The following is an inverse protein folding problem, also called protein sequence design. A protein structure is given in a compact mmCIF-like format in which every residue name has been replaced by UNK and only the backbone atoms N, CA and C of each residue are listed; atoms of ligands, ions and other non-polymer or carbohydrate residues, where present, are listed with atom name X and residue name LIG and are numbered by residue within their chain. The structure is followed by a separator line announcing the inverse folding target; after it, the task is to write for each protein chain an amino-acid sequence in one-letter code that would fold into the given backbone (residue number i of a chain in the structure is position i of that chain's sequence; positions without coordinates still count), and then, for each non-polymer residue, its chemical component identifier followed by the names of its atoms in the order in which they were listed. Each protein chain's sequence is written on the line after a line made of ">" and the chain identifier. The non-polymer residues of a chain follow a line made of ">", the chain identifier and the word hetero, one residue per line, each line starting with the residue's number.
data_IF_416544952844
#
_entry.id   IF_416544952844
#
_cell.length_a   1.000
_cell.length_b   1.000
_cell.length_c   1.000
_cell.angle_alpha   90.00
_cell.angle_beta   90.00
_cell.angle_gamma   90.00
#
_symmetry.space_group_name_H-M   'P 1'
#
loop_
_entity.id
_entity.type
_entity.pdbx_description
1 polymer ?
#
# COMPACT_ATOMS: atom_id res chain seq x y z
N UNK A 1 34.36 13.76 29.85
CA UNK A 1 34.48 12.49 29.58
C UNK A 1 33.49 12.40 28.28
N UNK A 2 34.63 13.03 27.10
CA UNK A 2 33.96 12.60 25.96
C UNK A 2 33.28 11.45 25.35
N UNK A 3 31.92 11.13 25.22
CA UNK A 3 31.58 9.95 24.84
C UNK A 3 32.13 9.84 23.52
N UNK A 4 32.71 9.20 23.22
CA UNK A 4 33.31 8.57 21.37
C UNK A 4 31.65 7.75 21.42
N UNK A 5 30.91 8.63 20.30
CA UNK A 5 30.24 7.93 20.15
C UNK A 5 30.65 6.74 19.23
N UNK A 6 30.87 5.44 19.95
CA UNK A 6 30.91 4.04 18.98
C UNK A 6 29.45 4.02 19.06
N UNK A 7 29.56 3.62 17.38
CA UNK A 7 28.36 3.21 16.63
C UNK A 7 27.69 1.55 17.25
N UNK A 8 27.13 1.64 17.91
CA UNK A 8 27.11 0.23 18.43
C UNK A 8 25.89 -0.57 17.25
N UNK A 9 26.79 -1.97 16.62
CA UNK A 9 26.27 -2.95 15.65
C UNK A 9 24.80 -3.33 16.28
N UNK A 10 23.75 -3.46 15.64
CA UNK A 10 22.79 -3.79 15.50
C UNK A 10 22.94 -5.13 16.63
N UNK A 11 23.77 -6.07 16.29
CA UNK A 11 24.20 -7.05 17.19
C UNK A 11 24.85 -6.93 18.57
N UNK A 12 25.09 -6.21 18.54
CA UNK A 12 26.05 -5.61 20.17
C UNK A 12 24.90 -5.10 20.72
N UNK A 13 24.15 -3.96 20.52
CA UNK A 13 22.99 -3.62 21.17
C UNK A 13 22.06 -4.97 21.66
N UNK A 14 21.65 -5.67 20.60
CA UNK A 14 20.66 -6.99 20.77
C UNK A 14 21.35 -7.87 22.00
N UNK A 15 22.54 -8.03 21.86
CA UNK A 15 23.52 -8.92 23.24
C UNK A 15 23.69 -7.99 24.10
N UNK A 16 23.95 -6.81 24.47
CA UNK A 16 23.92 -6.26 25.83
C UNK A 16 22.73 -6.48 26.51
N UNK A 17 21.34 -5.97 25.97
CA UNK A 17 20.26 -6.34 26.20
C UNK A 17 19.68 -7.64 26.61
N UNK A 18 20.30 -8.91 25.57
CA UNK A 18 19.83 -10.24 26.18
C UNK A 18 20.18 -10.34 27.26
N UNK A 19 21.93 -9.91 27.86
CA UNK A 19 22.60 -10.50 28.79
C UNK A 19 22.05 -9.59 30.33
N UNK A 20 21.39 -8.49 30.12
CA UNK A 20 20.67 -7.74 31.25
C UNK A 20 19.33 -8.14 31.38
N UNK A 21 18.32 -8.69 30.66
CA UNK A 21 17.28 -9.91 30.88
C UNK A 21 17.49 -10.69 31.36
N UNK A 22 18.36 -11.66 30.68
CA UNK A 22 18.36 -12.81 31.60
C UNK A 22 19.38 -12.76 32.61
N UNK A 23 20.20 -11.72 33.12
CA UNK A 23 20.57 -11.88 34.49
C UNK A 23 19.25 -11.01 35.39
N UNK A 24 18.36 -10.91 35.20
CA UNK A 24 16.68 -10.30 35.65
C UNK A 24 15.73 -11.45 35.44
N UNK A 25 16.20 -12.49 34.91
CA UNK A 25 14.95 -13.55 34.73
C UNK A 25 15.46 -15.09 34.84
N UNK A 26 14.16 -15.33 34.21
CA UNK A 26 14.81 -17.23 34.69
C UNK A 26 14.52 -17.55 32.71
N UNK A 27 15.38 -16.61 32.06
CA UNK A 27 14.76 -16.63 30.15
C UNK A 27 15.72 -16.81 29.79
N UNK A 28 16.24 -17.81 28.91
CA UNK A 28 17.71 -17.80 27.86
C UNK A 28 17.13 -17.34 26.22
N UNK A 29 18.21 -16.44 26.29
CA UNK A 29 18.33 -15.61 25.30
C UNK A 29 18.61 -16.67 23.71
N UNK A 30 18.06 -16.92 22.82
CA UNK A 30 17.80 -17.80 21.56
C UNK A 30 18.22 -16.43 20.41
N UNK A 31 19.55 -16.34 19.82
CA UNK A 31 19.63 -15.56 18.46
C UNK A 31 19.57 -16.17 17.42
N UNK A 32 18.34 -15.70 16.42
CA UNK A 32 18.06 -15.84 15.51
C UNK A 32 17.13 -17.17 15.06
N UNK A 33 16.48 -17.68 16.34
CA UNK A 33 15.43 -18.39 16.47
C UNK A 33 14.30 -18.48 16.65
N UNK A 34 13.10 -18.68 16.39
CA UNK A 34 11.98 -18.23 16.70
C UNK A 34 11.60 -18.30 18.47
N UNK A 35 11.14 -17.50 19.04
CA UNK A 35 11.30 -17.02 20.20
C UNK A 35 10.14 -17.20 20.32
N UNK A 36 9.63 -17.52 21.97
CA UNK A 36 7.93 -17.33 22.13
C UNK A 36 7.42 -15.58 22.68
N UNK A 37 8.86 -14.93 22.89
CA UNK A 37 8.69 -14.08 23.04
C UNK A 37 9.91 -13.18 22.68
N UNK A 38 9.77 -12.07 21.70
CA UNK A 38 10.58 -10.61 21.20
C UNK A 38 10.46 -9.56 21.67
N UNK A 39 11.43 -9.49 22.00
CA UNK A 39 11.73 -7.91 22.57
C UNK A 39 12.48 -7.10 20.85
N UNK A 40 11.92 -6.07 20.60
CA UNK A 40 12.09 -5.27 20.08
C UNK A 40 12.90 -3.35 20.53
N UNK A 41 13.55 -3.53 19.86
CA UNK A 41 14.49 -2.42 19.97
C UNK A 41 14.45 -1.20 19.06
N UNK A 42 13.54 -0.40 18.60
CA UNK A 42 14.45 0.58 17.69
C UNK A 42 15.10 1.52 18.50
N UNK A 43 16.39 2.33 17.66
CA UNK A 43 17.21 3.47 18.24
C UNK A 43 17.15 4.13 16.87
N UNK A 44 16.06 5.37 17.23
CA UNK A 44 15.84 6.20 16.15
C UNK A 44 17.02 7.90 16.89
N UNK A 45 18.25 8.00 16.39
CA UNK A 45 18.68 9.27 16.72
C UNK A 45 18.73 9.18 18.15
N UNK A 46 17.78 10.01 19.01
CA UNK A 46 18.11 10.01 20.33
C UNK A 46 16.94 9.59 21.19
N UNK A 47 16.19 8.68 20.37
CA UNK A 47 14.73 8.34 21.03
C UNK A 47 15.23 6.46 21.03
N UNK A 48 14.95 5.83 22.27
CA UNK A 48 14.99 4.60 22.05
C UNK A 48 13.45 4.06 22.23
N UNK A 49 12.95 3.25 21.42
CA UNK A 49 11.58 2.36 21.86
C UNK A 49 11.70 1.11 22.01
N UNK A 50 11.60 0.52 23.02
CA UNK A 50 11.53 -0.95 23.61
C UNK A 50 9.85 -1.35 23.42
N UNK A 51 9.78 -2.46 22.82
CA UNK A 51 8.22 -2.93 22.81
C UNK A 51 8.99 -4.29 22.54
N UNK A 52 7.65 -4.94 23.15
CA UNK A 52 7.01 -6.75 23.06
C UNK A 52 6.29 -7.31 21.81
N UNK A 53 6.84 -7.92 21.04
CA UNK A 53 6.15 -8.61 20.06
C UNK A 53 5.30 -9.69 20.58
N UNK A 54 3.75 -8.93 20.00
CA UNK A 54 2.92 -9.74 20.86
C UNK A 54 2.22 -10.69 19.66
N UNK A 55 2.87 -11.02 18.60
CA UNK A 55 2.29 -11.88 17.82
C UNK A 55 3.06 -12.42 16.80
N UNK A 56 3.53 -13.64 17.02
CA UNK A 56 4.58 -14.81 16.47
C UNK A 56 4.41 -14.50 14.96
N UNK A 57 3.83 -14.20 14.08
CA UNK A 57 3.67 -13.67 12.33
C UNK A 57 3.45 -12.41 12.31
N UNK A 58 4.11 -11.86 10.97
CA UNK A 58 3.75 -10.28 10.91
C UNK A 58 1.98 -10.14 10.60
N UNK A 59 2.08 -8.98 11.07
CA UNK A 59 0.22 -8.86 10.61
C UNK A 59 0.11 -8.07 8.94
N UNK A 60 1.58 -8.27 8.05
CA UNK A 60 0.97 -8.06 6.82
C UNK A 60 0.52 -9.69 5.99
N UNK A 61 1.14 -10.63 6.84
CA UNK A 61 0.69 -12.05 6.62
C UNK A 61 -0.73 -11.98 6.21
N UNK A 62 -1.66 -12.78 5.06
CA UNK A 62 -2.89 -12.37 4.62
C UNK A 62 -3.06 -14.25 4.10
N UNK A 63 -4.58 -14.80 4.09
CA UNK A 63 -4.89 -15.47 3.10
C UNK A 63 -4.59 -15.79 2.02
N UNK A 64 -4.31 -14.62 1.39
CA UNK A 64 -4.49 -14.47 -0.12
C UNK A 64 -2.82 -14.28 -0.61
N UNK A 65 -2.58 -14.92 -1.42
CA UNK A 65 -0.94 -15.04 -1.80
C UNK A 65 -0.41 -13.14 -2.54
N UNK A 66 0.97 -13.42 -1.62
CA UNK A 66 2.16 -12.25 -1.58
C UNK A 66 2.32 -12.53 -2.43
N UNK A 67 2.49 -12.01 -4.11
CA UNK A 67 3.70 -12.00 -5.00
C UNK A 67 4.99 -11.31 -4.78
N UNK A 68 6.13 -11.74 -4.12
CA UNK A 68 7.29 -11.11 -4.30
C UNK A 68 8.04 -10.13 -4.96
N UNK A 69 7.26 -9.35 -5.51
CA UNK A 69 7.44 -8.24 -6.86
C UNK A 69 8.18 -7.44 -6.18
N UNK A 70 8.94 -6.69 -7.04
CA UNK A 70 10.01 -5.49 -6.47
C UNK A 70 8.75 -4.57 -6.62
N UNK A 71 8.31 -3.67 -5.31
CA UNK A 71 7.59 -2.82 -5.33
C UNK A 71 5.90 -3.16 -5.17
N UNK A 72 5.54 -4.61 -4.99
CA UNK A 72 4.20 -4.80 -4.43
C UNK A 72 4.54 -4.56 -2.74
N UNK A 73 2.90 -4.09 -2.82
CA UNK A 73 2.43 -3.08 -1.80
C UNK A 73 2.54 -4.27 -0.38
N UNK A 74 2.57 -3.50 0.30
CA UNK A 74 2.45 -4.29 2.17
C UNK A 74 1.02 -4.31 2.40
N UNK A 75 0.09 -4.90 2.43
CA UNK A 75 -1.41 -5.30 3.03
C UNK A 75 -1.43 -4.44 4.19
N UNK A 76 -0.88 -4.04 4.98
CA UNK A 76 -0.90 -3.10 6.52
C UNK A 76 -1.20 -1.82 5.39
N UNK A 77 -0.32 -1.32 4.74
CA UNK A 77 -0.62 -0.33 3.72
C UNK A 77 -1.77 -0.06 3.07
N UNK A 78 -2.21 -1.26 2.29
CA UNK A 78 -2.97 -1.31 1.51
C UNK A 78 -4.71 -0.80 2.63
N UNK A 79 -4.47 -1.77 3.61
CA UNK A 79 -5.46 -1.74 4.65
C UNK A 79 -5.89 0.12 5.36
N UNK A 80 -4.68 0.46 5.51
CA UNK A 80 -4.83 1.96 6.23
C UNK A 80 -5.28 3.12 4.81
N UNK A 81 -4.86 2.62 3.69
CA UNK A 81 -5.19 3.75 2.86
C UNK A 81 -6.59 3.24 2.42
N UNK A 82 -7.19 2.26 2.79
CA UNK A 82 -8.81 2.28 2.45
C UNK A 82 -9.46 2.41 3.38
N UNK A 83 -9.13 2.37 4.21
CA UNK A 83 -9.83 2.70 5.72
C UNK A 83 -10.22 4.37 6.03
N UNK A 84 -8.96 4.75 5.13
CA UNK A 84 -9.07 6.40 5.07
C UNK A 84 -10.10 6.78 4.34
N UNK A 85 -10.05 5.72 3.00
CA UNK A 85 -10.62 6.18 1.83
C UNK A 85 -12.68 5.95 2.00
N UNK A 86 -12.58 4.68 2.58
CA UNK A 86 -13.98 3.90 2.74
C UNK A 86 -15.03 4.67 3.71
N UNK A 87 -13.90 4.62 4.72
CA UNK A 87 -14.81 5.33 6.16
C UNK A 87 -16.11 4.84 6.95
N UNK A 88 -16.22 3.30 6.82
CA UNK A 88 -17.02 2.58 7.08
C UNK A 88 -18.03 2.42 6.31
N UNK A 89 -18.26 2.67 4.77
CA UNK A 89 -19.56 2.59 4.20
C UNK A 89 -19.35 1.57 3.45
N UNK A 90 -20.02 0.43 3.42
CA UNK A 90 -20.45 -0.49 3.12
C UNK A 90 -20.55 -0.63 1.82
N UNK A 91 -20.64 -1.90 1.08
CA UNK A 91 -21.07 -1.67 -0.56
C UNK A 91 -20.84 -1.14 -1.35
N UNK A 92 -19.50 -0.14 -1.32
CA UNK A 92 -19.04 0.98 -2.07
C UNK A 92 -18.46 0.32 -3.45
N UNK A 93 -18.26 0.67 -4.36
CA UNK A 93 -17.87 0.43 -5.29
C UNK A 93 -16.61 0.45 -5.69
N UNK A 94 -15.06 0.20 -5.29
CA UNK A 94 -13.59 0.28 -5.49
C UNK A 94 -12.84 -0.42 -6.90
N UNK A 95 -12.27 0.93 -7.22
CA UNK A 95 -11.39 0.27 -8.87
C UNK A 95 -10.12 -0.03 -8.66
N UNK A 96 -9.37 -0.30 -9.16
CA UNK A 96 -7.74 -0.42 -9.52
C UNK A 96 -7.18 -1.03 -10.93
N UNK A 97 -6.82 0.00 -11.50
CA UNK A 97 -6.66 -0.21 -13.00
C UNK A 97 -5.25 -0.70 -12.91
N UNK A 98 -3.88 -0.62 -11.70
CA UNK A 98 -3.09 -1.20 -11.83
C UNK A 98 -3.15 -2.44 -10.80
N UNK A 99 -4.24 -3.28 -10.76
CA UNK A 99 -4.54 -4.62 -9.61
C UNK A 99 -3.01 -5.39 -9.33
N UNK A 100 -2.18 -5.37 -10.20
CA UNK A 100 -1.17 -6.76 -10.02
C UNK A 100 -2.12 -8.18 -9.34
N UNK A 101 -1.32 -8.66 -8.13
CA UNK A 101 -1.91 -9.54 -7.29
C UNK A 101 -3.35 -9.09 -6.11
N UNK A 102 -4.18 -7.80 -7.06
CA UNK A 102 -4.93 -7.53 -6.54
C UNK A 102 -4.84 -7.18 -4.77
N UNK A 103 -3.89 -6.95 -4.63
CA UNK A 103 -3.93 -6.82 -2.72
C UNK A 103 -4.87 -5.26 -2.19
N UNK A 104 -5.03 -4.63 -3.13
CA UNK A 104 -5.98 -3.28 -2.50
C UNK A 104 -7.54 -3.79 -3.13
N UNK A 105 -7.45 -4.80 -3.98
CA UNK A 105 -8.98 -5.40 -4.04
C UNK A 105 -9.68 -6.22 -2.59
N UNK A 106 -8.36 -7.26 -2.35
CA UNK A 106 -8.70 -8.17 -1.30
C UNK A 106 -8.98 -6.92 0.38
N UNK A 107 -7.82 -6.15 0.38
CA UNK A 107 -8.56 -5.31 1.27
C UNK A 107 -9.55 -4.87 1.63
N UNK A 108 -10.42 -4.33 0.01
CA UNK A 108 -11.37 -3.52 0.05
C UNK A 108 -12.34 -4.50 0.24
N UNK A 109 -12.66 -5.69 0.04
CA UNK A 109 -13.35 -6.64 -0.16
C UNK A 109 -13.59 -6.89 2.02
N UNK A 110 -12.31 -6.77 2.45
CA UNK A 110 -12.30 -6.91 3.41
C UNK A 110 -13.00 -6.48 4.18
N UNK A 111 -13.62 -4.79 4.03
CA UNK A 111 -14.65 -3.73 4.20
C UNK A 111 -15.05 -3.80 4.21
N UNK A 112 -16.12 -4.70 3.09
CA UNK A 112 -17.40 -5.23 2.68
C UNK A 112 -17.67 -4.46 0.84
N UNK A 113 -16.78 -3.50 0.70
CA UNK A 113 -16.55 -3.36 -0.71
C UNK A 113 -16.56 -4.17 -1.74
N UNK A 114 -17.35 -3.74 -2.90
CA UNK A 114 -17.42 -4.33 -4.27
C UNK A 114 -16.40 -4.18 -4.75
N UNK A 115 -15.69 -4.56 -5.71
CA UNK A 115 -14.53 -4.81 -5.84
C UNK A 115 -13.97 -4.78 -7.55
N UNK A 116 -13.24 -4.14 -8.08
CA UNK A 116 -13.25 -4.25 -9.56
C UNK A 116 -11.52 -3.61 -10.22
N UNK A 117 -11.09 -4.58 -10.96
CA UNK A 117 -10.03 -4.38 -11.25
C UNK A 117 -9.25 -5.10 -12.51
N UNK A 118 -8.20 -4.24 -12.65
CA UNK A 118 -7.80 -4.50 -14.07
C UNK A 118 -6.08 -4.08 -13.99
N UNK A 119 -5.63 -5.25 -15.06
CA UNK A 119 -4.40 -4.89 -15.27
C UNK A 119 -3.73 -5.63 -16.53
N UNK A 120 -2.89 -4.98 -16.66
CA UNK A 120 -2.56 -5.14 -18.92
C UNK A 120 -1.71 -6.82 -18.75
N UNK A 121 -0.93 -7.47 -18.06
CA UNK A 121 -0.70 -8.87 -17.49
C UNK A 121 -1.84 -9.75 -17.31
N UNK A 122 -2.09 -10.84 -18.25
CA UNK A 122 -2.76 -11.58 -18.06
C UNK A 122 -2.78 -12.51 -16.84
N UNK A 123 -1.39 -12.61 -16.37
CA UNK A 123 -0.77 -13.93 -15.46
C UNK A 123 -0.98 -13.19 -13.78
N UNK A 124 -0.93 -12.11 -13.75
CA UNK A 124 -1.56 -11.15 -12.90
C UNK A 124 -2.85 -11.23 -12.42
N UNK A 125 -3.62 -11.50 -13.31
CA UNK A 125 -4.62 -11.04 -13.91
C UNK A 125 -5.31 -12.54 -12.95
N UNK A 126 -4.95 -13.23 -13.61
CA UNK A 126 -5.87 -14.86 -12.80
C UNK A 126 -5.15 -14.61 -11.68
N UNK A 127 -3.90 -14.45 -10.61
CA UNK A 127 -3.31 -14.66 -9.35
C UNK A 127 -4.68 -13.57 -9.17
N UNK A 128 -4.71 -12.20 -9.21
CA UNK A 128 -5.78 -11.42 -8.75
C UNK A 128 -7.49 -12.12 -8.72
N UNK A 129 -7.67 -12.90 -9.72
CA UNK A 129 -9.12 -13.36 -9.07
C UNK A 129 -8.71 -14.90 -8.45
N UNK A 130 -8.04 -15.99 -8.52
CA UNK A 130 -7.32 -16.45 -7.18
C UNK A 130 -7.50 -16.29 -5.39
N UNK A 131 -6.81 -14.92 -5.54
CA UNK A 131 -6.77 -14.05 -4.60
C UNK A 131 -8.44 -13.66 -3.79
N UNK A 132 -8.90 -12.89 -4.68
CA UNK A 132 -10.01 -12.41 -4.68
C UNK A 132 -11.25 -13.67 -4.04
N UNK A 133 -10.72 -14.83 -4.83
CA UNK A 133 -11.83 -16.20 -4.51
C UNK A 133 -11.70 -16.52 -3.04
N UNK A 134 -10.36 -16.84 -2.45
CA UNK A 134 -9.73 -16.53 -1.05
C UNK A 134 -10.88 -15.93 -0.49
N UNK A 135 -10.82 -14.64 -0.27
CA UNK A 135 -11.58 -13.92 0.43
C UNK A 135 -12.74 -13.78 -0.06
N UNK A 136 -13.47 -13.99 -0.74
CA UNK A 136 -15.28 -14.27 -0.94
C UNK A 136 -15.60 -12.99 -1.28
N UNK A 137 -14.82 -12.25 -2.29
CA UNK A 137 -14.92 -10.65 -3.13
C UNK A 137 -15.98 -10.81 -3.77
N UNK A 138 -16.92 -9.70 -3.75
CA UNK A 138 -17.52 -9.42 -4.71
C UNK A 138 -17.02 -8.85 -6.34
N UNK A 139 -17.20 -8.67 -7.18
CA UNK A 139 -16.90 -7.54 -8.55
C UNK A 139 -16.24 -8.35 -9.37
N UNK A 140 -15.34 -7.67 -10.14
CA UNK A 140 -14.72 -8.65 -11.41
C UNK A 140 -13.32 -7.89 -11.96
N UNK A 141 -12.31 -8.81 -12.62
CA UNK A 141 -11.14 -8.31 -12.75
C UNK A 141 -10.67 -8.96 -13.61
N UNK A 142 -10.29 -8.21 -14.47
CA UNK A 142 -9.99 -8.72 -15.87
C UNK A 142 -8.84 -8.06 -16.61
N UNK A 143 -7.92 -7.96 -17.86
CA UNK A 143 -7.02 -8.19 -18.32
C UNK A 143 -7.74 -6.84 -19.20
N UNK A 144 -7.22 -5.70 -19.16
CA UNK A 144 -7.31 -4.43 -20.46
C UNK A 144 -6.47 -3.06 -19.74
N UNK A 145 -6.25 -1.94 -20.78
CA UNK A 145 -5.47 -1.16 -20.35
C UNK A 145 -5.79 -0.08 -19.09
N UNK A 146 -5.03 0.42 -18.49
CA UNK A 146 -5.56 1.19 -17.86
C UNK A 146 -5.69 2.67 -18.09
N UNK A 147 -5.96 2.72 -19.13
CA UNK A 147 -6.60 4.26 -19.66
C UNK A 147 -7.52 4.04 -20.54
N UNK A 148 -8.18 2.75 -20.67
CA UNK A 148 -9.05 2.59 -21.59
C UNK A 148 -9.70 1.18 -21.20
N UNK A 149 -10.76 1.37 -19.90
CA UNK A 149 -11.17 0.60 -19.45
C UNK A 149 -12.67 -0.18 -20.02
N UNK A 150 -13.27 -1.43 -19.81
CA UNK A 150 -14.43 -1.18 -20.12
C UNK A 150 -15.60 -0.83 -19.43
N UNK A 151 -14.92 -0.44 -18.18
CA UNK A 151 -15.89 0.27 -17.17
C UNK A 151 -16.79 1.36 -17.16
N UNK A 152 -18.02 1.28 -16.92
CA UNK A 152 -19.21 2.28 -17.03
C UNK A 152 -18.80 3.46 -16.55
N UNK A 153 -19.28 4.57 -16.86
CA UNK A 153 -18.79 6.35 -16.81
C UNK A 153 -19.46 6.43 -15.01
N UNK A 154 -19.20 6.79 -14.50
CA UNK A 154 -19.90 7.52 -13.17
C UNK A 154 -20.14 6.28 -11.98
N UNK A 155 -19.26 4.94 -12.27
CA UNK A 155 -20.17 3.83 -11.14
C UNK A 155 -19.25 3.34 -10.64
N UNK A 156 -17.95 3.86 -9.98
CA UNK A 156 -16.88 3.72 -8.75
C UNK A 156 -17.20 4.60 -8.03
N UNK A 157 -17.00 4.59 -6.80
CA UNK A 157 -16.97 5.23 -5.23
C UNK A 157 -15.60 6.12 -5.60
N UNK A 158 -14.58 4.75 -5.19
CA UNK A 158 -13.28 4.53 -4.84
C UNK A 158 -12.73 4.15 -5.95
N UNK A 159 -11.28 5.17 -6.52
CA UNK A 159 -10.11 4.67 -7.32
C UNK A 159 -8.79 4.52 -6.59
N UNK A 160 -8.38 3.56 -6.43
CA UNK A 160 -6.86 3.13 -5.61
C UNK A 160 -6.00 2.69 -6.74
N UNK A 161 -4.79 2.74 -6.44
CA UNK A 161 -4.13 2.05 -7.33
C UNK A 161 -2.17 2.19 -6.64
N UNK A 162 -1.68 1.48 -6.83
CA UNK A 162 0.15 1.32 -6.82
C UNK A 162 0.76 1.63 -7.93
N UNK A 163 1.17 2.56 -8.38
CA UNK A 163 1.46 3.28 -9.85
C UNK A 163 2.85 2.40 -9.94
N UNK A 164 3.23 1.83 -11.54
CA UNK A 164 4.07 1.09 -11.26
C UNK A 164 5.56 2.19 -10.92
N UNK A 165 6.53 1.48 -10.95
CA UNK A 165 7.85 2.40 -10.21
C UNK A 165 9.16 2.45 -10.88
N UNK A 166 9.72 3.54 -11.58
CA UNK A 166 10.84 3.99 -12.32
C UNK A 166 11.95 2.76 -12.58
N UNK A 167 11.44 2.41 -11.70
CA UNK A 167 12.88 0.73 -12.19
C UNK A 167 12.78 -0.24 -12.84
N UNK A 168 11.10 0.02 -13.12
CA UNK A 168 10.25 -0.98 -14.33
C UNK A 168 9.96 -0.55 -15.72
N UNK A 169 9.69 1.05 -15.84
CA UNK A 169 9.59 1.79 -17.33
C UNK A 169 10.12 2.77 -17.22
N UNK A 170 10.50 3.60 -18.21
CA UNK A 170 11.25 4.67 -18.38
C UNK A 170 10.44 5.92 -18.30
N UNK A 171 10.74 7.16 -17.63
CA UNK A 171 10.05 8.29 -16.71
C UNK A 171 8.93 9.20 -17.59
N UNK A 172 9.48 9.53 -19.22
CA UNK A 172 8.65 9.93 -20.43
C UNK A 172 7.52 9.30 -20.46
N UNK A 173 7.60 7.49 -20.06
CA UNK A 173 6.65 6.40 -20.51
C UNK A 173 5.63 6.62 -19.07
N UNK A 174 6.15 6.54 -17.41
CA UNK A 174 5.54 6.87 -16.70
C UNK A 174 4.45 7.85 -16.58
N UNK A 175 4.91 9.13 -16.88
CA UNK A 175 4.24 10.21 -17.03
C UNK A 175 2.64 10.19 -17.72
N UNK A 176 3.05 9.46 -19.13
CA UNK A 176 2.08 9.20 -19.80
C UNK A 176 1.23 8.25 -19.51
N UNK A 177 1.42 7.34 -18.41
CA UNK A 177 0.40 6.34 -17.94
C UNK A 177 -0.21 7.04 -16.57
N UNK A 178 0.16 7.96 -15.86
CA UNK A 178 -0.16 8.62 -15.06
C UNK A 178 -1.17 9.28 -15.47
N UNK A 179 -1.11 9.93 -16.64
CA UNK A 179 -2.04 11.40 -17.36
C UNK A 179 -3.24 10.18 -17.73
N UNK A 180 -2.98 9.36 -18.53
CA UNK A 180 -3.95 8.33 -19.51
C UNK A 180 -4.92 7.88 -17.85
N UNK A 181 -4.35 7.17 -17.29
CA UNK A 181 -4.95 6.77 -15.88
C UNK A 181 -5.78 7.89 -15.47
N UNK A 182 -5.51 8.63 -14.80
CA UNK A 182 -6.08 9.74 -14.26
C UNK A 182 -7.28 10.28 -14.98
N UNK A 183 -6.81 10.54 -16.49
CA UNK A 183 -8.15 11.17 -17.44
C UNK A 183 -9.26 9.70 -17.43
N UNK A 184 -9.08 8.57 -17.58
CA UNK A 184 -9.57 7.44 -17.53
C UNK A 184 -10.65 6.96 -16.01
N UNK A 185 -9.94 7.82 -14.92
CA UNK A 185 -10.27 7.91 -13.70
C UNK A 185 -11.67 8.99 -13.37
N UNK A 186 -11.19 9.96 -14.30
CA UNK A 186 -12.67 11.27 -14.21
C UNK A 186 -13.51 10.74 -14.96
N UNK A 187 -13.33 9.42 -16.15
CA UNK A 187 -15.17 9.32 -16.54
C UNK A 187 -15.37 8.48 -15.95
N UNK A 188 -14.70 7.27 -15.05
CA UNK A 188 -15.52 6.17 -14.13
C UNK A 188 -15.66 6.42 -12.91
N UNK A 189 -15.02 7.47 -12.17
CA UNK A 189 -15.84 7.93 -11.19
C UNK A 189 -16.93 8.44 -10.84
N UNK A 190 -17.70 7.96 -9.90
CA UNK A 190 -18.89 9.39 -9.81
C UNK A 190 -18.08 10.79 -9.07
N UNK A 191 -19.05 11.98 -9.37
CA UNK A 191 -18.97 13.08 -8.55
C UNK A 191 -18.55 12.81 -7.36
N UNK A 192 -17.98 13.70 -6.81
CA UNK A 192 -17.59 13.58 -5.48
C UNK A 192 -16.96 11.89 -4.81
N UNK A 193 -15.94 11.42 -6.06
CA UNK A 193 -15.68 10.04 -5.82
C UNK A 193 -14.05 10.35 -4.97
N UNK A 194 -13.58 8.81 -4.38
CA UNK A 194 -12.25 9.54 -4.30
C UNK A 194 -11.41 8.63 -4.45
N UNK A 195 -9.88 9.13 -4.72
CA UNK A 195 -8.69 9.04 -5.09
C UNK A 195 -7.39 8.66 -4.37
N UNK A 196 -6.68 7.62 -4.47
CA UNK A 196 -5.77 6.71 -3.39
C UNK A 196 -4.87 6.61 -4.47
N UNK A 197 -3.56 7.13 -4.16
CA UNK A 197 -2.39 6.62 -5.49
C UNK A 197 -1.55 6.47 -4.21
N UNK A 198 -0.66 5.67 -4.69
CA UNK A 198 1.09 4.85 -4.35
C UNK A 198 1.65 5.79 -5.06
N UNK A 199 3.26 6.51 -5.57
CA UNK A 199 4.15 6.37 -6.61
C UNK A 199 5.00 6.92 -5.83
N UNK A 200 6.50 6.60 -6.60
CA UNK A 200 7.65 7.61 -6.57
C UNK A 200 7.64 8.94 -7.21
N UNK A 201 6.52 9.40 -8.05
CA UNK A 201 6.58 10.84 -8.48
C UNK A 201 5.38 11.27 -8.04
N UNK A 202 4.77 11.78 -6.87
CA UNK A 202 4.24 12.63 -6.29
C UNK A 202 3.54 13.84 -7.18
N UNK A 203 4.93 14.77 -7.41
CA UNK A 203 4.47 15.70 -8.22
C UNK A 203 4.25 15.52 -9.58
N UNK A 204 4.13 14.47 -9.97
CA UNK A 204 3.59 14.36 -11.80
C UNK A 204 2.22 13.80 -11.44
N UNK A 205 1.45 12.78 -10.06
CA UNK A 205 0.54 12.64 -10.10
C UNK A 205 -0.68 13.81 -9.06
N UNK A 206 -0.01 14.27 -8.61
CA UNK A 206 -0.56 15.58 -8.33
C UNK A 206 -0.91 16.95 -9.57
N UNK A 207 -0.15 16.81 -10.65
CA UNK A 207 -0.23 17.42 -11.43
C UNK A 207 -1.17 17.05 -12.27
N UNK A 208 -1.48 15.35 -12.93
CA UNK A 208 -2.70 15.12 -13.61
C UNK A 208 -3.74 15.18 -12.61
N UNK A 209 -3.77 15.24 -11.66
CA UNK A 209 -5.06 15.13 -10.56
C UNK A 209 -5.69 16.09 -10.85
N UNK A 210 -4.62 17.48 -10.64
CA UNK A 210 -5.27 18.81 -10.87
C UNK A 210 -5.76 19.07 -12.31
N UNK A 211 -5.25 18.40 -13.10
CA UNK A 211 -5.68 18.70 -14.78
C UNK A 211 -6.81 17.56 -14.87
N UNK A 212 -7.62 16.72 -14.41
CA UNK A 212 -8.62 16.19 -14.81
C UNK A 212 -9.85 16.06 -13.89
N UNK A 213 -9.24 16.57 -12.63
CA UNK A 213 -10.94 16.70 -11.77
C UNK A 213 -10.54 17.78 -10.56
N UNK A 214 -11.75 18.76 -10.31
CA UNK A 214 -11.82 19.45 -9.28
C UNK A 214 -10.85 18.81 -7.89
N UNK A 215 -9.90 18.71 -7.39
CA UNK A 215 -9.31 18.23 -6.17
C UNK A 215 -9.99 19.34 -4.85
N UNK A 216 -10.84 18.82 -3.92
CA UNK A 216 -11.54 19.68 -2.77
C UNK A 216 -11.00 19.29 -1.54
N UNK A 217 -9.88 17.90 -1.79
CA UNK A 217 -9.37 17.98 -0.54
C UNK A 217 -8.06 16.67 -1.41
N UNK A 218 -6.97 17.22 -0.56
CA UNK A 218 -5.69 16.31 -1.15
C UNK A 218 -4.80 15.75 0.09
N UNK A 219 -4.13 14.73 0.77
CA UNK A 219 -3.79 14.53 1.61
C UNK A 219 -2.58 13.97 1.08
N UNK A 220 -1.15 13.95 1.60
CA UNK A 220 0.20 13.32 1.39
C UNK A 220 0.89 12.91 2.62
N UNK A 221 1.50 11.59 2.08
CA UNK A 221 2.50 10.63 3.29
C UNK A 221 3.05 10.18 2.97
N UNK A 222 4.68 10.54 3.29
CA UNK A 222 5.66 9.77 2.67
C UNK A 222 5.88 9.01 3.73
N UNK A 223 6.26 7.88 3.08
CA UNK A 223 6.56 6.19 3.67
C UNK A 223 7.91 5.98 3.45
N UNK A 224 8.58 5.53 3.85
CA UNK A 224 9.48 4.51 4.32
C UNK A 224 9.32 3.02 3.62
N UNK A 225 9.33 2.83 2.02
CA UNK A 225 9.14 1.28 1.71
C UNK A 225 10.26 0.87 1.18
N UNK A 226 10.99 -0.47 1.70
CA UNK A 226 11.55 -1.17 1.40
C UNK A 226 13.07 -0.39 0.44
N UNK A 227 13.62 0.66 1.37
CA UNK A 227 15.05 1.25 0.64
C UNK A 227 14.22 2.74 -0.43
N UNK A 228 12.92 2.48 -0.77
CA UNK A 228 12.65 3.92 -1.56
C UNK A 228 11.69 5.06 -0.13
N UNK A 229 11.60 5.53 -1.20
CA UNK A 229 10.11 6.85 -0.47
C UNK A 229 8.78 6.96 -1.20
N UNK A 230 8.10 5.97 -1.49
CA UNK A 230 6.89 6.26 -2.24
C UNK A 230 6.76 7.41 -1.42
N UNK A 231 5.40 8.39 -1.95
CA UNK A 231 4.14 9.43 -1.55
C UNK A 231 3.42 8.41 -1.59
N UNK A 232 1.84 8.06 -0.41
CA UNK A 232 1.15 8.10 -0.76
C UNK A 232 -0.10 9.34 -0.62
N UNK A 233 -1.15 9.42 -1.92
CA UNK A 233 -1.84 11.07 -1.80
C UNK A 233 -3.79 10.19 -1.87
N UNK A 234 -4.23 10.98 -0.66
CA UNK A 234 -5.82 9.97 -0.68
C UNK A 234 -6.43 11.56 -1.07
N UNK A 235 -7.50 11.96 -2.04
CA UNK A 235 -8.14 12.51 -2.57
C UNK A 235 -9.59 12.59 -2.85
N UNK A 236 -9.96 13.72 -2.36
CA UNK A 236 -11.75 14.12 -2.52
C UNK A 236 -11.70 14.82 -3.79
N UNK A 237 -12.15 14.19 -5.08
CA UNK A 237 -12.65 15.26 -6.58
C UNK A 237 -13.64 15.07 -7.07
N UNK A 238 -13.68 16.33 -7.40
CA UNK A 238 -15.66 16.34 -8.14
C UNK A 238 -14.95 16.09 -10.19
N UNK A 239 -15.77 15.74 -10.54
CA UNK A 239 -15.87 15.99 -11.86
C UNK A 239 -15.63 17.28 -12.48
N UNK A 240 -14.65 17.51 -13.01
CA UNK A 240 -14.24 18.75 -13.86
C UNK A 240 -15.25 19.46 -14.45
N UNK A 241 -15.46 20.93 -14.37
CA UNK A 241 -16.52 20.97 -14.90
C UNK A 241 -15.64 21.63 -15.85
N UNK A 242 -16.50 20.85 -16.97
CA UNK A 242 -16.21 21.28 -18.58
C UNK A 242 -17.10 22.87 -19.34
#
# INVERSE_FOLDING_TARGET
>A
SVFQKKLLGREQVAQAVAEKVVQSTDWTYTPLKHSNFDIRINIEKNSVLVSVKVFSDSLYKREYDHQPTPGALRSTIAAAMLYELVQGEAGLKVVDNFCGSGTFLCEAARLGCNVYGSDINPGTVEIAKSNLQKVGAKGDVCVQNAAHTKWPDQFFGIAISNLPWDKQIEVASITQIIDSCLAEYARILKPHGKIGMISTKPEIVAKYLRKHFQVNFLQEYKIGYLGQTPTIQLAEVSTARH
#
